data_IF_957795225430
#
_entry.id   IF_957795225430
#
_cell.length_a   1.000
_cell.length_b   1.000
_cell.length_c   1.000
_cell.angle_alpha   90.00
_cell.angle_beta   90.00
_cell.angle_gamma   90.00
#
_symmetry.space_group_name_H-M   'P 1'
#
loop_
_entity.id
_entity.type
_entity.pdbx_description
1 polymer ?
#
# COMPACT_ATOMS: atom_id res chain seq x y z
N UNK A 1 -15.29 -12.07 -3.49
CA UNK A 1 -16.49 -11.11 -3.95
C UNK A 1 -17.86 -11.81 -3.57
N UNK A 2 -18.88 -10.80 -2.93
CA UNK A 2 -20.19 -11.32 -3.18
C UNK A 2 -20.95 -10.71 -4.06
N UNK A 3 -21.25 -10.94 -5.08
CA UNK A 3 -21.87 -10.39 -6.44
C UNK A 3 -22.97 -10.32 -6.02
N UNK A 4 -23.98 -11.18 -5.69
CA UNK A 4 -25.34 -11.15 -4.75
C UNK A 4 -25.77 -9.92 -3.89
N UNK A 5 -24.81 -9.57 -3.03
CA UNK A 5 -24.72 -8.54 -2.05
C UNK A 5 -23.28 -7.42 -2.68
N UNK A 6 -22.88 -7.56 -4.25
CA UNK A 6 -22.58 -5.79 -4.90
C UNK A 6 -20.99 -5.46 -3.26
N UNK A 7 -20.83 -6.31 -2.95
CA UNK A 7 -19.77 -5.99 -1.91
C UNK A 7 -18.43 -7.01 -1.82
N UNK A 8 -17.59 -6.75 -1.06
CA UNK A 8 -16.18 -7.37 -0.87
C UNK A 8 -16.17 -7.47 0.70
N UNK A 9 -15.57 -9.03 1.05
CA UNK A 9 -15.56 -9.51 1.98
C UNK A 9 -13.86 -9.78 2.75
N UNK A 10 -13.27 -9.58 3.25
CA UNK A 10 -12.11 -10.25 3.61
C UNK A 10 -12.31 -11.51 4.14
N UNK A 11 -11.67 -12.46 4.17
CA UNK A 11 -11.79 -14.10 5.07
C UNK A 11 -10.62 -13.94 6.23
N UNK A 12 -10.30 -13.83 7.00
CA UNK A 12 -9.27 -13.65 7.67
C UNK A 12 -9.25 -15.27 9.02
N UNK A 13 -8.84 -15.70 8.89
CA UNK A 13 -8.50 -16.93 9.82
C UNK A 13 -7.12 -17.94 9.96
N UNK A 14 -6.34 -18.00 11.08
CA UNK A 14 -5.42 -18.92 11.33
C UNK A 14 -4.79 -20.01 10.08
N UNK A 15 -6.23 -20.78 9.70
CA UNK A 15 -6.51 -21.79 9.05
C UNK A 15 -5.93 -21.97 7.57
N UNK A 16 -6.03 -20.22 7.04
CA UNK A 16 -5.33 -20.23 5.92
C UNK A 16 -4.17 -19.24 5.91
N UNK A 17 -3.72 -19.46 6.62
CA UNK A 17 -2.06 -18.95 6.35
C UNK A 17 -1.25 -19.76 5.72
N UNK A 18 -0.30 -19.57 5.06
CA UNK A 18 0.51 -19.98 3.86
C UNK A 18 1.69 -20.49 5.00
N UNK A 19 2.58 -21.88 4.97
CA UNK A 19 3.49 -22.07 5.67
C UNK A 19 4.79 -21.39 5.31
N UNK A 20 4.59 -20.64 3.70
CA UNK A 20 5.86 -20.63 3.38
C UNK A 20 5.62 -19.86 1.85
N UNK A 21 6.11 -18.47 1.71
CA UNK A 21 6.15 -17.41 0.51
C UNK A 21 7.09 -17.44 -0.10
N UNK A 22 6.85 -18.10 -1.17
CA UNK A 22 7.48 -18.54 -2.36
C UNK A 22 7.99 -16.83 -3.68
N UNK A 23 9.05 -16.26 -3.28
CA UNK A 23 8.87 -14.88 -4.10
C UNK A 23 9.58 -15.14 -5.33
N UNK A 24 8.97 -14.95 -6.94
CA UNK A 24 9.54 -15.82 -8.13
C UNK A 24 9.25 -14.10 -8.46
N UNK A 25 10.11 -13.06 -8.87
CA UNK A 25 10.14 -11.67 -9.52
C UNK A 25 9.64 -11.93 -11.01
N UNK A 26 10.77 -13.05 -11.36
CA UNK A 26 10.30 -13.19 -13.16
C UNK A 26 9.11 -13.38 -13.59
N UNK A 27 7.97 -13.63 -12.80
CA UNK A 27 6.43 -14.22 -13.03
C UNK A 27 5.87 -12.54 -13.20
N UNK A 28 6.32 -11.81 -12.46
CA UNK A 28 5.97 -10.03 -12.79
C UNK A 28 6.48 -9.73 -13.94
N UNK A 29 7.00 -10.05 -15.20
CA UNK A 29 7.81 -9.60 -16.07
C UNK A 29 7.05 -9.30 -17.13
N UNK A 30 5.76 -10.12 -17.12
CA UNK A 30 4.44 -10.61 -18.01
C UNK A 30 3.61 -9.29 -17.80
N UNK A 31 3.79 -8.98 -16.25
CA UNK A 31 2.49 -8.07 -15.79
C UNK A 31 2.38 -6.47 -16.55
N UNK A 32 1.48 -5.82 -17.39
CA UNK A 32 1.07 -4.70 -17.67
C UNK A 32 0.92 -4.00 -16.56
N UNK A 33 1.57 -2.77 -16.99
CA UNK A 33 2.57 -1.63 -15.98
C UNK A 33 1.00 -1.19 -15.31
N UNK A 34 -0.29 -1.12 -15.68
CA UNK A 34 -0.90 -0.43 -14.74
C UNK A 34 -1.56 -1.56 -13.71
N UNK A 35 -1.58 -2.54 -14.11
CA UNK A 35 -1.80 -3.73 -13.20
C UNK A 35 -0.12 -3.77 -12.19
N UNK A 36 0.90 -3.72 -12.36
CA UNK A 36 1.53 -3.37 -11.94
C UNK A 36 1.64 -2.54 -10.49
N UNK A 37 1.59 -1.23 -10.90
CA UNK A 37 1.63 0.13 -10.20
C UNK A 37 -0.03 -0.46 -9.14
N UNK A 38 -1.19 -0.70 -9.78
CA UNK A 38 -1.90 -0.50 -8.78
C UNK A 38 -1.75 -1.32 -7.68
N UNK A 39 -1.06 -2.83 -7.99
CA UNK A 39 -0.85 -3.85 -6.97
C UNK A 39 0.09 -2.98 -5.76
N UNK A 40 1.32 -2.58 -6.55
CA UNK A 40 1.83 -1.89 -5.94
C UNK A 40 1.80 -0.47 -5.15
N UNK A 41 0.65 0.14 -5.24
CA UNK A 41 0.26 0.97 -4.60
C UNK A 41 -0.35 0.61 -3.12
N UNK A 42 -1.25 -0.58 -3.55
CA UNK A 42 -2.10 -1.30 -2.83
C UNK A 42 -0.98 -2.11 -1.57
N UNK A 43 0.07 -2.76 -1.85
CA UNK A 43 1.04 -3.09 -0.83
C UNK A 43 1.67 -1.88 0.08
N UNK A 44 1.67 -0.37 -0.36
CA UNK A 44 1.75 0.53 0.42
C UNK A 44 0.71 0.72 1.07
N UNK A 45 -1.03 0.92 1.11
CA UNK A 45 -1.79 1.00 1.30
C UNK A 45 -1.77 -0.16 2.69
N UNK A 46 -1.44 -1.42 2.01
CA UNK A 46 -1.16 -2.35 3.09
C UNK A 46 -0.18 -2.09 4.52
N UNK A 47 0.87 -1.75 3.89
CA UNK A 47 1.55 -0.75 4.59
C UNK A 47 1.67 -0.15 5.66
N UNK A 48 0.80 1.25 5.22
CA UNK A 48 0.66 2.30 5.68
C UNK A 48 -0.39 2.04 7.00
N UNK A 49 -1.44 1.52 6.50
CA UNK A 49 -2.54 1.09 7.23
C UNK A 49 -2.09 0.07 8.46
N UNK A 50 -1.61 -0.88 7.86
CA UNK A 50 -0.71 -1.58 9.24
C UNK A 50 -0.35 -0.78 10.31
N UNK A 51 0.66 0.18 9.76
CA UNK A 51 1.56 0.48 10.49
C UNK A 51 0.79 1.50 11.80
N UNK A 52 -0.57 2.59 11.39
CA UNK A 52 -1.14 2.84 12.14
C UNK A 52 -2.30 2.08 13.06
N UNK A 53 -2.54 1.11 12.69
CA UNK A 53 -3.31 -0.13 13.55
C UNK A 53 -2.98 -0.22 14.71
N UNK A 54 -4.15 0.31 15.61
CA UNK A 54 -4.41 -0.25 17.15
C UNK A 54 -3.98 -1.11 17.32
N UNK A 55 -3.78 -2.31 16.33
CA UNK A 55 -2.85 -3.81 16.98
C UNK A 55 -1.66 -3.80 16.39
N UNK A 56 -0.89 -2.44 15.58
CA UNK A 56 0.32 -2.66 15.22
C UNK A 56 0.97 -2.91 16.65
N UNK A 57 2.26 -3.46 16.59
CA UNK A 57 3.03 -3.61 17.43
C UNK A 57 5.21 -3.27 17.11
N UNK A 58 5.58 -3.11 17.73
CA UNK A 58 6.94 -3.38 17.14
C UNK A 58 7.85 -4.56 16.05
N UNK A 59 7.34 -5.59 16.05
CA UNK A 59 7.76 -6.30 14.85
C UNK A 59 7.03 -6.00 13.60
N UNK A 60 5.24 -5.72 13.91
CA UNK A 60 4.94 -5.33 12.69
C UNK A 60 5.21 -4.14 11.84
N UNK A 61 5.72 -2.87 12.36
CA UNK A 61 6.32 -1.92 12.24
C UNK A 61 7.62 -2.24 11.76
N UNK A 62 8.72 -2.90 12.07
CA UNK A 62 9.46 -2.89 11.21
C UNK A 62 8.98 -3.38 10.15
N UNK A 63 8.51 -4.14 9.25
CA UNK A 63 8.24 -4.95 8.12
C UNK A 63 7.35 -3.49 7.65
N UNK A 64 6.73 -3.32 8.15
CA UNK A 64 5.89 -1.63 7.64
C UNK A 64 6.77 -0.66 6.99
N UNK A 65 8.11 -0.55 7.71
CA UNK A 65 8.85 0.54 7.71
C UNK A 65 9.62 0.47 6.41
N UNK A 66 9.85 -1.08 6.49
CA UNK A 66 11.15 -1.59 5.37
C UNK A 66 10.12 -1.62 4.03
N UNK A 67 8.75 -1.88 4.14
CA UNK A 67 8.12 -2.25 3.02
C UNK A 67 8.11 -0.60 2.36
N UNK A 68 7.46 0.19 3.08
CA UNK A 68 7.29 1.86 2.71
C UNK A 68 8.89 2.17 2.12
N UNK A 69 9.52 1.97 2.21
CA UNK A 69 10.87 2.43 2.24
C UNK A 69 11.62 1.55 0.56
N UNK A 70 11.12 0.76 0.75
CA UNK A 70 11.35 0.08 -0.77
C UNK A 70 10.39 0.37 -1.62
N UNK A 71 9.26 0.88 -1.32
CA UNK A 71 8.17 0.74 -2.69
C UNK A 71 8.40 2.31 -2.84
N UNK A 72 8.76 3.37 -1.80
CA UNK A 72 8.77 4.78 -2.07
C UNK A 72 9.51 5.14 -3.04
N UNK A 73 11.19 4.37 -3.06
CA UNK A 73 12.18 4.35 -3.52
C UNK A 73 12.12 3.46 -5.16
N UNK A 74 11.40 2.93 -5.40
CA UNK A 74 11.08 2.16 -6.33
C UNK A 74 10.31 3.24 -7.10
N UNK A 75 9.32 3.89 -6.76
CA UNK A 75 8.25 4.96 -7.35
C UNK A 75 8.86 6.07 -7.61
N UNK A 76 9.96 6.46 -6.61
CA UNK A 76 10.89 7.62 -7.08
C UNK A 76 11.61 6.94 -8.68
N UNK A 77 12.12 6.01 -8.84
CA UNK A 77 12.86 5.70 -9.38
C UNK A 77 11.78 5.22 -10.58
N UNK A 78 10.74 4.87 -10.95
CA UNK A 78 9.78 4.87 -11.89
C UNK A 78 9.67 6.21 -12.39
N UNK A 79 9.34 7.11 -11.20
CA UNK A 79 9.32 8.83 -11.90
C UNK A 79 9.90 9.36 -12.57
N UNK A 80 11.31 9.01 -12.48
CA UNK A 80 12.51 9.66 -13.04
C UNK A 80 12.44 8.79 -13.99
N UNK A 81 12.88 7.67 -14.57
CA UNK A 81 13.52 6.58 -15.39
C UNK A 81 12.65 5.60 -16.25
N UNK A 82 11.02 6.25 -15.90
CA UNK A 82 9.74 5.87 -17.10
C UNK A 82 9.68 4.57 -15.91
N UNK A 83 8.20 3.53 -16.84
CA UNK A 83 7.69 2.21 -16.39
C UNK A 83 8.72 1.35 -16.44
N UNK A 84 9.27 0.90 -17.16
CA UNK A 84 10.58 0.19 -17.81
C UNK A 84 11.50 -0.08 -16.16
N UNK A 85 11.79 0.94 -15.74
CA UNK A 85 12.60 1.25 -14.31
C UNK A 85 12.46 -0.20 -13.40
N UNK A 86 10.92 -0.50 -13.70
CA UNK A 86 10.06 -1.50 -12.85
C UNK A 86 11.28 -3.10 -12.51
N UNK A 87 11.45 -3.19 -14.10
CA UNK A 87 12.27 -4.73 -14.14
C UNK A 87 13.51 -4.93 -13.85
N UNK A 88 14.25 -3.56 -12.55
CA UNK A 88 15.51 -3.18 -12.23
C UNK A 88 15.18 -3.80 -10.94
N UNK A 89 13.52 -3.77 -10.30
CA UNK A 89 13.65 -3.73 -8.85
C UNK A 89 12.11 -4.42 -8.52
N UNK A 90 12.19 -5.50 -9.68
CA UNK A 90 11.09 -6.32 -9.42
C UNK A 90 11.07 -7.21 -7.91
N UNK A 91 12.62 -7.89 -7.98
CA UNK A 91 12.62 -8.56 -6.61
C UNK A 91 12.23 -7.42 -5.57
N UNK A 92 12.71 -6.39 -5.48
CA UNK A 92 12.16 -5.39 -4.25
C UNK A 92 10.62 -5.04 -3.99
N UNK A 93 10.47 -4.85 -5.37
CA UNK A 93 8.62 -4.69 -5.00
C UNK A 93 8.26 -6.08 -4.28
N UNK A 94 8.60 -7.20 -5.02
CA UNK A 94 8.45 -8.67 -4.17
C UNK A 94 8.30 -8.63 -2.87
N UNK A 95 9.39 -8.61 -2.41
CA UNK A 95 9.91 -8.37 -1.48
C UNK A 95 9.26 -7.52 -0.41
N UNK A 96 9.01 -6.04 -0.62
CA UNK A 96 8.13 -5.19 0.11
C UNK A 96 6.50 -5.52 0.68
N UNK A 97 5.84 -5.89 -0.79
CA UNK A 97 4.41 -6.72 -0.57
C UNK A 97 4.29 -7.71 0.04
N UNK A 98 5.19 -8.73 0.44
CA UNK A 98 5.55 -9.72 1.31
C UNK A 98 5.51 -9.21 2.73
N UNK A 99 6.26 -8.24 3.05
CA UNK A 99 6.56 -7.52 4.38
C UNK A 99 5.17 -6.88 4.85
N UNK A 100 4.55 -6.27 3.87
CA UNK A 100 3.41 -5.58 3.80
C UNK A 100 2.38 -6.91 3.92
N UNK A 101 2.35 -7.69 3.50
CA UNK A 101 1.47 -8.92 3.65
C UNK A 101 2.14 -9.48 5.20
N UNK A 102 2.73 -9.38 5.71
CA UNK A 102 3.13 -9.88 6.57
C UNK A 102 2.58 -8.84 8.28
N UNK A 103 2.73 -7.87 7.95
CA UNK A 103 2.14 -7.23 8.67
C UNK A 103 0.81 -6.83 8.74
N UNK A 104 0.15 -6.67 7.73
CA UNK A 104 -1.25 -6.62 7.74
C UNK A 104 -2.06 -7.61 7.89
N UNK A 105 -1.70 -9.23 8.19
CA UNK A 105 -1.90 -10.42 8.02
C UNK A 105 -2.20 -10.43 10.02
N UNK A 106 -1.69 -9.71 10.44
CA UNK A 106 -1.34 -9.48 12.24
C UNK A 106 -1.58 -8.38 12.73
N UNK A 107 -2.24 -7.38 11.74
CA UNK A 107 -2.58 -6.15 12.55
C UNK A 107 -4.42 -5.98 11.88
N UNK A 108 -4.69 -6.27 10.84
CA UNK A 108 -5.47 -6.12 10.11
C UNK A 108 -5.40 -4.94 8.85
N UNK A 109 -7.00 -4.49 8.45
CA UNK A 109 -6.22 -2.93 7.37
C UNK A 109 -7.51 -2.01 8.14
N UNK A 110 -7.33 -0.78 7.48
CA UNK A 110 -7.98 0.51 8.00
C UNK A 110 -9.24 0.96 7.10
N UNK A 111 -9.32 2.33 6.80
CA UNK A 111 -10.88 2.99 6.61
C UNK A 111 -10.11 3.11 5.11
N UNK A 112 -9.07 2.73 4.21
CA UNK A 112 -8.75 2.61 2.93
C UNK A 112 -9.35 1.44 2.59
N UNK A 113 -9.24 0.43 2.91
CA UNK A 113 -9.91 -0.52 2.41
C UNK A 113 -11.03 -0.80 3.02
N UNK A 114 -11.87 -0.73 3.81
CA UNK A 114 -13.32 0.11 4.10
C UNK A 114 -13.81 0.64 3.30
N UNK A 115 -13.57 1.57 2.93
CA UNK A 115 -14.54 2.19 1.98
C UNK A 115 -14.02 2.11 0.39
N UNK A 116 -13.41 1.25 0.04
CA UNK A 116 -12.73 0.81 -1.38
C UNK A 116 -13.56 -0.49 -1.93
N UNK A 117 -14.23 -1.34 -0.51
CA UNK A 117 -14.77 -2.11 -1.00
C UNK A 117 -16.16 -2.29 -2.03
N UNK A 118 -17.18 -1.00 -1.09
CA UNK A 118 -18.27 -0.99 -1.98
C UNK A 118 -18.03 -0.20 -3.55
N UNK A 119 -17.01 0.80 -3.73
CA UNK A 119 -16.51 0.66 -4.79
C UNK A 119 -15.91 -0.06 -6.14
N UNK A 120 -15.29 -1.32 -5.43
CA UNK A 120 -15.42 -2.57 -6.15
C UNK A 120 -16.24 -3.27 -6.43
N UNK A 121 -16.92 -3.51 -4.83
CA UNK A 121 -17.94 -4.17 -5.36
C UNK A 121 -19.19 -3.92 -6.28
N UNK A 122 -19.43 -2.79 -6.13
CA UNK A 122 -20.29 -2.03 -7.15
C UNK A 122 -20.38 -1.95 -8.44
N UNK A 123 -18.80 -0.85 -8.69
CA UNK A 123 -18.40 0.12 -9.80
C UNK A 123 -17.67 -1.13 -10.63
N UNK A 124 -16.91 -2.77 -9.93
CA UNK A 124 -16.02 -3.56 -10.70
C UNK A 124 -14.46 -3.05 -11.00
N UNK A 125 -14.75 -1.85 -10.33
CA UNK A 125 -12.88 -1.03 -10.01
C UNK A 125 -12.04 -1.97 -9.49
N UNK A 126 -10.90 -2.13 -10.19
CA UNK A 126 -9.65 -3.03 -9.51
C UNK A 126 -9.15 -2.56 -7.98
N UNK A 127 -9.07 -3.75 -7.52
CA UNK A 127 -8.75 -3.77 -5.69
C UNK A 127 -7.88 -2.36 -5.38
N UNK A 128 -6.31 -2.44 -5.87
CA UNK A 128 -5.91 -1.38 -5.84
C UNK A 128 -6.23 -0.14 -6.37
N UNK A 129 -6.36 -0.06 -7.45
CA UNK A 129 -6.88 1.11 -7.84
C UNK A 129 -7.85 1.89 -7.09
N UNK A 130 -8.58 0.92 -6.48
CA UNK A 130 -10.47 1.14 -5.49
C UNK A 130 -9.29 1.84 -4.23
N UNK A 131 -8.30 0.84 -3.54
CA UNK A 131 -7.80 1.73 -2.64
C UNK A 131 -6.86 2.86 -3.11
N UNK A 132 -6.49 3.29 -4.02
CA UNK A 132 -5.71 4.54 -4.49
C UNK A 132 -6.91 6.23 -4.64
N UNK A 133 -7.73 5.59 -4.72
CA UNK A 133 -8.90 6.71 -4.55
C UNK A 133 -8.97 7.16 -3.50
N UNK A 134 -8.90 6.42 -1.68
CA UNK A 134 -8.98 7.21 -1.12
C UNK A 134 -8.11 6.99 -0.14
N UNK A 135 -6.54 6.44 -0.43
CA UNK A 135 -5.42 6.36 0.01
C UNK A 135 -4.88 7.93 0.84
N UNK A 136 -4.29 9.12 0.40
CA UNK A 136 -4.02 10.38 0.74
C UNK A 136 -5.10 10.75 1.66
N UNK A 137 -6.49 10.84 0.73
CA UNK A 137 -7.41 11.46 1.27
C UNK A 137 -8.02 11.16 3.46
N UNK A 138 -7.79 9.93 3.14
CA UNK A 138 -8.27 9.00 4.46
C UNK A 138 -6.80 9.60 5.45
N UNK A 139 -5.54 9.42 4.92
CA UNK A 139 -4.54 9.42 6.02
C UNK A 139 -4.39 11.50 5.75
N UNK A 140 -5.23 12.07 5.60
CA UNK A 140 -4.77 13.51 5.94
C UNK A 140 -5.91 13.46 6.21
N UNK A 141 -7.16 13.34 6.66
CA UNK A 141 -8.27 13.07 7.77
C UNK A 141 -7.98 12.22 8.94
N UNK A 142 -7.24 11.47 9.12
CA UNK A 142 -6.41 10.77 10.23
C UNK A 142 -5.56 11.43 11.02
N UNK A 143 -4.34 12.36 10.29
CA UNK A 143 -3.84 13.09 10.51
C UNK A 143 -4.56 15.03 11.10
N UNK A 144 -5.58 14.87 10.37
CA UNK A 144 -6.24 16.33 11.11
C UNK A 144 -7.36 16.01 12.23
N UNK A 145 -7.51 14.63 12.26
CA UNK A 145 -8.21 14.43 13.79
C UNK A 145 -7.22 13.98 15.23
N UNK A 146 -6.11 13.24 15.05
CA UNK A 146 -4.94 12.87 15.90
C UNK A 146 -3.83 13.37 14.87
N UNK A 147 -2.80 14.26 15.06
CA UNK A 147 -2.00 14.92 14.58
C UNK A 147 -0.78 13.84 14.96
N UNK A 148 -0.91 13.01 16.25
CA UNK A 148 -0.02 12.73 17.32
C UNK A 148 -0.15 11.00 16.99
N UNK A 149 1.16 10.47 18.21
CA UNK A 149 1.12 8.90 18.54
C UNK A 149 1.73 8.14 16.90
N UNK A 150 1.16 7.02 16.51
CA UNK A 150 1.54 6.16 14.92
C UNK A 150 1.37 7.09 13.62
N UNK A 151 0.36 8.25 13.82
CA UNK A 151 0.73 8.65 12.07
C UNK A 151 1.15 9.93 12.14
N UNK A 152 1.79 10.28 13.66
CA UNK A 152 3.15 11.50 13.50
C UNK A 152 4.64 10.55 13.08
N UNK A 153 4.18 9.71 13.66
CA UNK A 153 5.35 8.68 13.78
C UNK A 153 5.67 8.25 12.19
N UNK A 154 4.04 8.08 11.02
CA UNK A 154 3.84 7.51 10.00
C UNK A 154 4.65 8.92 8.64
N UNK A 155 4.15 9.95 9.51
CA UNK A 155 4.42 11.10 8.69
C UNK A 155 5.80 11.99 8.49
N UNK A 156 6.24 11.23 9.60
CA UNK A 156 7.77 11.87 10.05
C UNK A 156 8.71 10.91 9.14
N UNK A 157 8.33 8.95 8.59
CA UNK A 157 8.87 8.36 7.87
C UNK A 157 8.54 8.65 6.79
N UNK A 158 7.34 9.50 5.97
CA UNK A 158 6.69 9.81 4.53
C UNK A 158 7.65 10.75 4.54
N UNK A 159 7.97 12.03 5.60
CA UNK A 159 8.45 12.81 5.25
C UNK A 159 10.11 13.02 4.52
N UNK A 160 10.63 12.03 5.23
CA UNK A 160 12.22 11.51 5.04
C UNK A 160 12.25 10.79 3.65
N UNK A 161 11.64 9.77 3.14
CA UNK A 161 11.52 9.22 2.19
C UNK A 161 11.09 10.15 0.84
N UNK A 162 10.12 11.19 1.21
CA UNK A 162 10.00 11.84 -0.19
C UNK A 162 10.72 13.03 0.14
N UNK A 163 11.97 13.58 0.60
CA UNK A 163 12.21 14.44 0.65
C UNK A 163 11.90 15.63 1.06
N UNK A 164 10.75 16.00 2.18
CA UNK A 164 10.37 16.95 2.47
C UNK A 164 10.44 17.18 4.36
N UNK A 165 9.70 18.25 4.25
CA UNK A 165 9.91 19.15 5.99
C UNK A 165 9.17 18.77 6.67
N UNK A 166 7.33 18.66 5.88
CA UNK A 166 6.08 18.87 6.65
C UNK A 166 5.14 18.06 5.65
N UNK A 167 4.36 17.95 5.97
CA UNK A 167 2.81 17.32 5.20
C UNK A 167 3.33 16.33 3.75
N UNK A 168 3.47 14.94 4.54
CA UNK A 168 4.38 14.35 3.22
C UNK A 168 2.59 13.82 1.68
N UNK A 169 1.68 14.48 2.21
CA UNK A 169 0.71 13.83 1.50
C UNK A 169 0.28 14.16 0.16
N UNK A 170 0.13 15.82 -0.24
CA UNK A 170 1.18 16.60 -1.61
C UNK A 170 1.93 15.84 -2.19
N UNK A 171 3.26 15.61 -1.86
CA UNK A 171 4.17 14.99 -2.61
C UNK A 171 3.89 13.54 -2.75
N UNK A 172 2.90 12.94 -1.90
CA UNK A 172 2.70 11.38 -2.39
C UNK A 172 2.22 11.55 -3.02
N UNK A 173 1.08 11.72 -3.20
CA UNK A 173 0.39 12.41 -4.47
C UNK A 173 0.14 12.42 -5.80
N UNK A 174 1.74 13.20 -5.97
CA UNK A 174 1.97 13.66 -6.97
C UNK A 174 2.79 12.40 -7.50
N UNK A 175 3.32 12.18 -6.78
CA UNK A 175 4.59 10.55 -7.11
C UNK A 175 3.86 9.66 -7.67
N UNK A 176 2.39 9.52 -6.98
CA UNK A 176 1.51 8.49 -7.44
C UNK A 176 0.67 8.30 -8.46
N UNK A 177 0.57 10.08 -8.58
CA UNK A 177 -0.13 10.22 -9.86
C UNK A 177 0.87 10.67 -11.33
N UNK A 178 2.01 10.36 -10.77
CA UNK A 178 3.07 9.94 -12.21
C UNK A 178 3.03 8.82 -12.55
N UNK A 179 2.49 7.17 -11.65
CA UNK A 179 2.43 6.11 -11.80
C UNK A 179 1.09 5.87 -12.66
N UNK A 180 -0.04 6.07 -11.82
CA UNK A 180 -1.26 5.80 -12.79
C UNK A 180 -1.77 7.21 -12.31
N UNK A 181 -3.15 7.76 -13.50
CA UNK A 181 -3.61 9.20 -13.09
C UNK A 181 -4.86 8.47 -11.91
N UNK A 182 -5.53 9.97 -11.36
CA UNK A 182 -6.36 9.09 -10.53
C UNK A 182 -8.03 9.54 -10.96
#
# INVERSE_FOLDING_TARGET
EITSKHTKMGLADDAIVADDAVLVPELLKGLPFKFYACSAIDALVHATESYVSPKSNPYTRLYCRAAIEIIIDVFQGIAANGPEYRFERLGDMLMASNYAGIAFGNTGVGAVHALSYPLGGSYHVPHGESNYQFFTEVFKLYNAKNPSGDIARLNDLLCVQLGVNENPYPVLDELLGKLIPK
#
